data_IF_291920102689
#
_entry.id   IF_291920102689
#
_cell.length_a   1.000
_cell.length_b   1.000
_cell.length_c   1.000
_cell.angle_alpha   90.00
_cell.angle_beta   90.00
_cell.angle_gamma   90.00
#
_symmetry.space_group_name_H-M   'P 1'
#
loop_
_entity.id
_entity.type
_entity.pdbx_description
1 polymer ?
#
# COMPACT_ATOMS: atom_id res chain seq x y z
N UNK A 1 12.59 -12.64 18.29
CA UNK A 1 10.91 -12.63 18.56
C UNK A 1 10.11 -11.76 16.84
N UNK A 2 9.19 -12.34 16.64
CA UNK A 2 8.45 -11.91 15.53
C UNK A 2 8.15 -10.52 15.82
N UNK A 3 8.47 -9.53 14.47
CA UNK A 3 8.19 -8.60 13.94
C UNK A 3 6.86 -8.17 14.09
N UNK A 4 6.17 -7.26 14.77
CA UNK A 4 4.46 -6.64 14.71
C UNK A 4 4.12 -5.48 14.33
N UNK A 5 3.31 -5.49 13.16
CA UNK A 5 2.94 -4.42 12.51
C UNK A 5 1.77 -4.20 12.83
N UNK A 6 1.19 -2.62 13.92
CA UNK A 6 -0.26 -2.71 13.81
C UNK A 6 -0.69 -2.08 12.36
N UNK A 7 -1.88 -2.79 11.67
CA UNK A 7 -2.51 -2.88 10.32
C UNK A 7 -3.95 -1.74 10.46
N UNK A 8 -4.05 -0.48 10.05
CA UNK A 8 -4.88 0.47 10.60
C UNK A 8 -5.92 0.49 8.82
N UNK A 9 -7.03 -0.28 8.97
CA UNK A 9 -7.62 -0.07 7.50
C UNK A 9 -8.89 -1.07 8.03
N UNK A 10 -9.68 -0.77 6.76
CA UNK A 10 -11.15 -1.94 6.90
C UNK A 10 -10.92 -3.13 7.03
N UNK A 11 -12.25 -3.57 7.43
CA UNK A 11 -12.48 -5.35 7.58
C UNK A 11 -12.95 -5.59 6.13
N UNK A 12 -13.17 -5.96 4.87
CA UNK A 12 -13.65 -6.51 4.37
C UNK A 12 -14.16 -7.72 4.23
N UNK A 13 -15.31 -8.56 4.58
CA UNK A 13 -15.91 -9.86 4.69
C UNK A 13 -15.76 -10.17 3.54
N UNK A 14 -15.97 -9.71 1.93
CA UNK A 14 -16.01 -10.17 1.08
C UNK A 14 -15.53 -9.18 -0.24
N UNK A 15 -14.63 -9.48 -1.25
CA UNK A 15 -13.17 -9.05 -1.36
C UNK A 15 -12.23 -8.66 -1.17
N UNK A 16 -11.14 -8.91 -1.92
CA UNK A 16 -9.48 -9.79 -1.47
C UNK A 16 -8.91 -8.34 -1.41
N UNK A 17 -9.41 -7.32 -0.50
CA UNK A 17 -8.51 -5.85 -0.14
C UNK A 17 -8.24 -5.75 1.32
N UNK A 18 -7.67 -4.60 1.79
CA UNK A 18 -7.81 -4.05 2.77
C UNK A 18 -6.63 -4.90 3.84
N UNK A 19 -8.05 -4.89 5.26
CA UNK A 19 -7.15 -6.17 5.99
C UNK A 19 -7.17 -7.63 5.90
N UNK A 20 -8.04 -7.97 4.81
CA UNK A 20 -7.71 -9.23 4.53
C UNK A 20 -6.31 -9.68 3.67
N UNK A 21 -6.08 -8.84 2.53
CA UNK A 21 -5.22 -9.27 2.08
C UNK A 21 -3.70 -8.87 2.54
N UNK A 22 -3.96 -7.25 3.75
CA UNK A 22 -2.58 -7.11 4.46
C UNK A 22 -2.76 -8.34 5.63
N UNK A 23 -3.58 -8.54 6.05
CA UNK A 23 -3.06 -9.67 6.87
C UNK A 23 -2.41 -11.14 6.80
N UNK A 24 -3.11 -11.75 5.19
CA UNK A 24 -2.15 -12.92 4.48
C UNK A 24 -0.75 -12.40 4.05
N UNK A 25 -0.77 -11.05 3.74
CA UNK A 25 0.54 -10.77 2.56
C UNK A 25 1.54 -10.56 4.16
N UNK A 26 1.34 -10.09 4.78
CA UNK A 26 2.07 -9.69 5.91
C UNK A 26 2.65 -10.82 7.03
N UNK A 27 1.89 -11.61 7.20
CA UNK A 27 1.71 -12.72 7.37
C UNK A 27 2.86 -14.08 7.07
N UNK A 28 2.49 -13.58 5.23
CA UNK A 28 3.79 -14.69 4.31
C UNK A 28 4.85 -14.43 4.88
N UNK A 29 5.18 -12.93 4.70
CA UNK A 29 6.65 -12.43 5.28
C UNK A 29 7.09 -13.12 6.43
N UNK A 30 6.45 -13.82 7.09
CA UNK A 30 7.30 -13.88 8.47
C UNK A 30 6.80 -12.70 9.62
N UNK A 31 6.16 -11.81 9.31
CA UNK A 31 5.53 -10.69 10.36
C UNK A 31 3.86 -10.79 10.58
N UNK A 32 4.39 -10.38 12.31
CA UNK A 32 2.50 -10.84 12.48
C UNK A 32 1.97 -9.64 12.14
N UNK A 33 0.35 -9.61 12.23
CA UNK A 33 -0.23 -8.54 11.61
C UNK A 33 -0.73 -8.10 12.83
N UNK A 34 -1.24 -6.86 12.98
CA UNK A 34 -1.81 -6.82 14.30
C UNK A 34 -3.56 -5.61 13.68
N UNK A 35 -4.77 -6.19 13.32
CA UNK A 35 -5.30 -5.47 13.21
C UNK A 35 -6.12 -4.55 14.12
N UNK A 36 -6.26 -3.27 13.28
CA UNK A 36 -7.13 -1.66 13.85
C UNK A 36 -8.41 -1.83 12.73
N UNK A 37 -9.52 -2.93 12.89
CA UNK A 37 -10.42 -1.79 12.06
C UNK A 37 -11.09 -0.32 12.01
N UNK A 38 -11.03 -0.03 11.30
CA UNK A 38 -11.65 1.72 10.65
C UNK A 38 -12.88 1.54 10.36
N UNK A 39 -13.38 0.16 9.79
CA UNK A 39 -14.79 -0.18 9.68
C UNK A 39 -15.00 -1.76 9.39
N UNK A 40 -15.91 -2.09 9.72
CA UNK A 40 -16.39 -3.22 8.67
C UNK A 40 -17.24 -3.50 7.72
N UNK A 41 -17.06 -4.11 6.83
CA UNK A 41 -17.90 -4.09 5.98
C UNK A 41 -18.64 -5.65 5.43
N UNK A 42 -19.55 -5.66 4.85
CA UNK A 42 -19.94 -6.77 4.41
C UNK A 42 -19.32 -7.40 3.08
N UNK A 43 -19.12 -6.10 2.56
CA UNK A 43 -18.59 -6.46 1.45
C UNK A 43 -17.31 -5.41 1.20
N UNK A 44 -16.46 -5.40 0.24
CA UNK A 44 -16.01 -3.95 -0.23
C UNK A 44 -16.57 -2.98 -1.20
N UNK A 45 -16.45 -1.67 -0.96
CA UNK A 45 -17.07 -0.53 -1.61
C UNK A 45 -17.72 -0.29 -2.88
N UNK A 46 -16.75 -1.65 -3.81
CA UNK A 46 -16.96 -1.63 -5.63
C UNK A 46 -18.09 -1.94 -6.01
N UNK A 47 -18.94 -3.03 -4.98
CA UNK A 47 -20.19 -3.48 -4.82
C UNK A 47 -21.08 -2.98 -4.59
N UNK A 48 -22.39 -3.13 -5.92
CA UNK A 48 -23.78 -2.29 -6.16
C UNK A 48 -24.34 -2.13 -4.43
N UNK A 49 -24.31 -3.07 -3.62
CA UNK A 49 -24.35 -2.93 -2.08
C UNK A 49 -23.74 -3.72 -1.09
N UNK A 50 -23.35 -3.27 0.03
CA UNK A 50 -22.55 -3.68 0.88
C UNK A 50 -23.52 -3.48 2.41
N UNK A 51 -23.34 -3.90 3.32
CA UNK A 51 -23.50 -3.10 5.09
C UNK A 51 -21.92 -2.62 5.53
N UNK A 52 -21.42 -1.56 6.05
CA UNK A 52 -20.86 -0.94 7.19
C UNK A 52 -21.21 -0.46 8.06
N UNK A 53 -20.56 -0.73 9.26
CA UNK A 53 -20.36 -0.72 10.39
C UNK A 53 -19.23 0.37 10.67
N UNK A 54 -18.99 1.85 11.11
CA UNK A 54 -17.96 2.76 11.04
C UNK A 54 -17.15 2.42 12.71
N UNK A 55 -15.85 1.83 12.84
CA UNK A 55 -15.74 1.69 13.55
C UNK A 55 -14.53 2.76 13.98
N UNK A 56 -14.88 4.30 13.94
CA UNK A 56 -13.67 4.78 14.06
C UNK A 56 -14.45 5.47 15.49
N UNK A 57 -14.79 5.59 16.54
CA UNK A 57 -15.31 5.57 17.69
C UNK A 57 -15.04 4.76 18.19
N UNK A 58 -14.71 3.07 17.57
CA UNK A 58 -14.34 2.14 18.51
C UNK A 58 -12.82 1.75 18.60
N UNK A 59 -12.26 2.35 17.99
CA UNK A 59 -10.94 2.43 17.14
C UNK A 59 -10.16 2.88 18.47
N UNK A 60 -10.29 3.77 19.43
CA UNK A 60 -9.54 4.05 20.64
C UNK A 60 -10.01 3.15 21.59
N UNK A 61 -11.21 2.26 21.99
CA UNK A 61 -11.68 1.31 22.65
C UNK A 61 -10.15 0.28 22.85
N UNK A 62 -9.88 0.12 21.40
CA UNK A 62 -8.84 -1.09 21.26
C UNK A 62 -7.80 -0.70 21.63
N UNK A 63 -7.10 0.43 20.84
CA UNK A 63 -5.79 0.79 21.47
C UNK A 63 -5.19 0.80 22.90
N UNK A 64 -6.69 1.10 23.52
CA UNK A 64 -6.59 1.98 24.67
C UNK A 64 -5.72 0.22 25.83
N UNK A 65 -6.73 -0.47 25.10
CA UNK A 65 -6.28 -2.14 25.53
C UNK A 65 -4.85 -2.11 25.14
N UNK A 66 -4.22 -1.68 24.40
CA UNK A 66 -2.80 -1.81 24.23
C UNK A 66 -2.23 -1.35 24.41
N UNK A 67 -2.35 -0.55 24.73
CA UNK A 67 -1.51 0.52 25.85
C UNK A 67 -1.23 0.08 26.88
N UNK A 68 -2.26 -0.24 27.98
CA UNK A 68 -2.66 -1.18 28.92
C UNK A 68 -1.63 -2.34 29.30
N UNK A 69 -1.59 -2.53 28.00
CA UNK A 69 -0.64 -4.28 27.84
C UNK A 69 0.93 -3.51 27.38
N UNK A 70 1.21 -2.49 27.16
CA UNK A 70 2.32 -1.93 26.74
C UNK A 70 2.59 -2.82 25.75
N UNK A 71 1.94 -2.48 24.14
CA UNK A 71 2.02 -3.19 23.32
C UNK A 71 3.24 -2.79 23.24
N UNK A 72 4.54 -2.69 22.17
CA UNK A 72 4.85 -2.44 21.10
C UNK A 72 5.01 -2.98 19.81
N UNK A 73 5.08 -1.91 18.58
CA UNK A 73 5.04 -2.24 17.52
C UNK A 73 6.11 -1.89 16.63
N UNK A 74 6.78 -2.87 15.80
CA UNK A 74 7.72 -2.50 14.95
C UNK A 74 7.75 -1.30 13.59
N UNK A 75 6.64 -1.92 13.59
CA UNK A 75 5.23 -1.16 12.15
C UNK A 75 4.32 -0.45 12.25
N UNK A 76 3.77 0.55 11.81
CA UNK A 76 2.24 0.90 11.33
C UNK A 76 2.42 0.93 10.00
N UNK A 77 1.13 0.10 9.55
CA UNK A 77 0.43 0.06 8.05
C UNK A 77 -0.61 1.18 8.28
N UNK A 78 -0.73 2.19 7.18
CA UNK A 78 -2.67 2.68 7.24
C UNK A 78 -2.72 2.52 5.71
N UNK A 79 -4.10 2.16 5.56
CA UNK A 79 -4.70 2.24 4.39
C UNK A 79 -5.55 3.72 4.10
N UNK A 80 -7.18 2.63 4.07
CA UNK A 80 -8.26 3.95 3.67
C UNK A 80 -8.49 4.34 4.74
N UNK A 81 -9.19 5.65 4.78
CA UNK A 81 -9.43 6.34 6.28
C UNK A 81 -11.35 6.98 5.21
N UNK A 82 -12.07 6.37 5.73
CA UNK A 82 -13.34 7.47 5.97
C UNK A 82 -13.78 8.78 5.76
N UNK A 83 -12.95 9.76 6.43
CA UNK A 83 -12.63 10.70 7.15
C UNK A 83 -11.87 11.19 7.77
N UNK A 84 -11.93 12.73 8.09
CA UNK A 84 -11.19 13.46 9.04
C UNK A 84 -10.95 13.09 10.57
N UNK A 85 -12.29 12.94 10.80
CA UNK A 85 -12.53 12.39 12.67
C UNK A 85 -11.45 11.31 12.53
N UNK A 86 -11.61 10.00 11.57
CA UNK A 86 -10.57 9.00 11.53
C UNK A 86 -9.09 8.87 11.26
N UNK A 87 -8.58 10.06 10.87
CA UNK A 87 -7.14 10.42 10.42
C UNK A 87 -6.81 10.68 11.75
N UNK A 88 -7.74 11.84 12.65
CA UNK A 88 -7.49 12.18 13.48
C UNK A 88 -7.46 11.63 14.70
N UNK A 89 -8.00 9.93 14.67
CA UNK A 89 -7.84 9.02 15.40
C UNK A 89 -6.45 8.33 15.33
N UNK A 90 -6.20 8.17 14.27
CA UNK A 90 -4.97 7.61 13.66
C UNK A 90 -3.73 8.50 13.75
N UNK A 91 -4.13 9.54 14.05
CA UNK A 91 -2.99 10.35 14.67
C UNK A 91 -2.77 10.54 16.30
N UNK A 92 -3.57 10.39 17.07
CA UNK A 92 -3.77 9.96 18.02
C UNK A 92 -2.95 8.90 18.93
N UNK A 93 -3.43 7.55 17.86
CA UNK A 93 -3.00 6.41 18.02
C UNK A 93 -1.22 6.21 17.75
N UNK A 94 -0.84 7.01 16.23
CA UNK A 94 0.81 7.43 16.18
C UNK A 94 1.22 8.05 17.50
N UNK A 95 1.14 9.04 18.74
CA UNK A 95 1.28 9.62 19.29
C UNK A 95 1.58 8.83 19.99
N UNK A 96 0.54 7.54 20.92
CA UNK A 96 0.82 6.34 21.30
C UNK A 96 1.95 5.44 21.19
N UNK A 97 1.93 5.16 19.78
CA UNK A 97 2.70 4.15 19.50
C UNK A 97 3.67 3.76 18.60
N UNK A 98 3.89 5.04 17.52
CA UNK A 98 4.67 5.43 17.17
C UNK A 98 5.98 5.93 17.42
N UNK A 99 6.90 5.19 18.15
CA UNK A 99 8.50 5.51 18.52
C UNK A 99 9.57 5.02 17.57
N UNK A 100 10.76 5.75 18.02
CA UNK A 100 12.19 6.11 17.66
C UNK A 100 12.28 4.72 16.52
N UNK A 101 12.47 3.47 16.99
CA UNK A 101 12.79 2.68 16.60
C UNK A 101 11.05 1.98 15.71
N UNK A 102 9.88 2.48 15.78
CA UNK A 102 8.86 1.98 15.00
C UNK A 102 8.64 2.89 13.56
N UNK A 103 8.36 2.65 12.43
CA UNK A 103 8.13 2.89 11.27
C UNK A 103 6.75 2.98 10.46
N UNK A 104 6.94 3.92 9.84
CA UNK A 104 5.12 4.21 9.41
C UNK A 104 5.22 4.15 7.90
N UNK A 105 4.37 3.05 7.50
CA UNK A 105 3.78 2.76 6.10
C UNK A 105 2.13 3.93 5.83
N UNK A 106 2.03 4.61 4.89
CA UNK A 106 1.10 5.34 4.64
C UNK A 106 1.03 4.96 3.37
N UNK A 107 -0.48 4.28 2.91
CA UNK A 107 -1.10 3.72 1.48
C UNK A 107 -1.80 5.28 1.69
N UNK A 108 -2.09 6.03 1.11
CA UNK A 108 -2.62 7.56 0.81
C UNK A 108 -3.90 7.48 -0.11
N UNK A 109 -4.67 6.61 0.16
CA UNK A 109 -6.04 5.99 -0.21
C UNK A 109 -7.12 7.06 -0.66
N UNK A 110 -6.41 7.74 -2.03
CA UNK A 110 -7.47 9.08 -2.34
C UNK A 110 -8.50 9.24 -3.65
N UNK A 111 -7.98 8.64 -4.72
CA UNK A 111 -8.33 8.76 -6.33
C UNK A 111 -7.54 7.62 -6.77
N UNK A 112 -7.81 7.06 -7.93
CA UNK A 112 -7.98 6.57 -9.08
C UNK A 112 -7.66 6.99 -10.53
N UNK A 113 -7.05 6.70 -11.67
CA UNK A 113 -7.31 7.13 -12.90
C UNK A 113 -7.16 8.92 -12.80
N UNK A 114 -6.97 9.19 -12.15
CA UNK A 114 -6.74 10.69 -12.25
C UNK A 114 -8.07 11.47 -11.84
N UNK A 115 -9.02 10.81 -11.07
CA UNK A 115 -10.36 11.05 -10.62
C UNK A 115 -10.14 10.37 -8.97
N UNK A 116 -10.67 11.66 -8.28
CA UNK A 116 -10.87 11.61 -6.62
C UNK A 116 -12.04 10.93 -5.88
N UNK A 117 -11.52 9.83 -5.49
CA UNK A 117 -12.95 9.57 -4.47
C UNK A 117 -13.93 10.52 -3.98
N UNK A 118 -14.94 10.33 -4.25
CA UNK A 118 -16.03 10.87 -3.83
C UNK A 118 -16.19 11.71 -2.53
N UNK A 119 -15.65 10.68 -1.74
CA UNK A 119 -15.67 11.14 -0.18
C UNK A 119 -14.38 12.24 0.15
N UNK A 120 -13.53 12.16 -0.14
CA UNK A 120 -11.91 13.03 -0.57
C UNK A 120 -12.93 14.14 -1.02
N UNK A 121 -12.67 14.70 0.36
CA UNK A 121 -12.82 16.72 -0.23
C UNK A 121 -11.44 17.48 0.00
N UNK A 122 -11.55 18.77 0.01
CA UNK A 122 -10.04 19.29 -0.33
C UNK A 122 -9.57 19.32 1.24
N UNK A 123 -10.46 19.46 1.93
CA UNK A 123 -10.10 19.64 3.68
C UNK A 123 -9.17 18.03 3.92
N UNK A 124 -10.28 17.01 3.80
CA UNK A 124 -9.63 15.82 4.01
C UNK A 124 -8.44 15.74 3.17
N UNK A 125 -8.34 15.95 1.73
CA UNK A 125 -6.95 15.82 1.29
C UNK A 125 -5.84 16.80 2.55
N UNK A 126 -5.97 17.37 2.52
CA UNK A 126 -4.99 18.44 3.45
C UNK A 126 -4.92 17.74 4.95
N UNK A 127 -6.11 17.36 5.74
CA UNK A 127 -5.42 16.40 6.58
C UNK A 127 -4.76 14.71 6.07
N UNK A 128 -4.71 14.27 5.23
CA UNK A 128 -4.09 13.28 4.61
C UNK A 128 -2.75 13.85 4.29
N UNK A 129 -2.18 14.90 3.95
CA UNK A 129 -1.50 15.47 3.93
C UNK A 129 -0.44 15.71 5.10
N UNK A 130 -0.90 15.86 6.27
CA UNK A 130 -0.55 15.97 7.23
C UNK A 130 -0.19 14.51 7.85
N UNK A 131 -0.53 13.73 7.83
CA UNK A 131 -0.24 11.93 7.80
C UNK A 131 0.63 11.17 7.09
N UNK A 132 0.42 11.69 5.99
CA UNK A 132 1.72 11.66 5.17
C UNK A 132 2.90 12.13 5.07
N UNK A 133 3.22 13.68 5.94
CA UNK A 133 4.23 13.73 6.53
C UNK A 133 5.01 13.57 7.47
N UNK A 134 4.12 12.56 8.28
CA UNK A 134 4.79 11.95 9.22
C UNK A 134 5.58 10.12 8.88
N UNK A 135 5.09 10.06 7.81
CA UNK A 135 5.16 8.82 7.16
C UNK A 135 6.71 8.42 6.87
N UNK A 136 7.84 7.23 7.39
CA UNK A 136 8.36 7.23 6.54
C UNK A 136 8.18 6.42 4.93
N UNK A 137 7.48 5.83 4.81
CA UNK A 137 7.25 5.38 3.86
C UNK A 137 5.73 5.91 3.07
N UNK A 138 5.15 5.94 1.55
CA UNK A 138 4.28 6.64 1.11
C UNK A 138 4.21 5.74 -0.32
N UNK A 139 2.89 4.55 -0.28
CA UNK A 139 2.90 4.32 -1.74
C UNK A 139 1.63 4.76 -2.78
N UNK A 140 1.74 5.81 -2.86
CA UNK A 140 0.43 6.44 -3.95
C UNK A 140 0.74 6.01 -5.46
N UNK A 141 -0.60 6.00 -5.83
CA UNK A 141 -0.55 6.04 -7.15
C UNK A 141 -0.58 6.99 -7.62
N UNK A 142 -0.40 7.12 -9.31
CA UNK A 142 0.12 8.43 -9.96
C UNK A 142 -0.97 9.36 -9.35
N UNK A 143 -2.55 9.00 -9.39
CA UNK A 143 -3.32 10.01 -9.16
C UNK A 143 -3.07 10.60 -7.74
N UNK A 144 -2.87 9.81 -6.96
CA UNK A 144 -2.34 10.38 -5.34
C UNK A 144 -1.40 11.20 -5.33
N UNK A 145 -0.30 10.91 -6.09
CA UNK A 145 0.79 11.86 -6.31
C UNK A 145 0.96 12.87 -6.67
N UNK A 146 -0.50 13.01 -7.37
CA UNK A 146 -0.63 14.59 -8.29
C UNK A 146 -1.71 15.28 -6.95
N UNK A 147 -2.80 14.51 -6.04
CA UNK A 147 -3.32 15.38 -5.38
C UNK A 147 -2.27 15.79 -3.82
N UNK A 148 -1.05 14.43 -3.52
CA UNK A 148 -0.41 15.19 -2.65
C UNK A 148 0.77 16.12 -3.10
N UNK A 149 0.89 16.21 -4.40
CA UNK A 149 1.73 17.74 -5.02
C UNK A 149 1.22 18.58 -4.98
N UNK A 150 -0.22 18.67 -5.75
CA UNK A 150 -0.93 19.73 -6.25
C UNK A 150 -0.66 19.65 -7.66
N UNK A 151 -0.24 19.22 -8.61
CA UNK A 151 -0.14 18.57 -9.93
C UNK A 151 -1.51 18.36 -10.55
N UNK A 152 -2.03 19.12 -11.53
CA UNK A 152 -2.55 18.11 -12.86
C UNK A 152 -2.42 17.26 -13.35
N UNK A 153 -3.30 16.40 -12.69
CA UNK A 153 -3.06 14.92 -13.88
C UNK A 153 -3.38 14.54 -14.71
N UNK A 154 -4.19 15.76 -15.27
CA UNK A 154 -4.24 15.94 -16.87
C UNK A 154 -2.58 16.19 -17.61
N UNK A 155 -1.82 16.92 -16.64
CA UNK A 155 -0.40 17.53 -17.50
C UNK A 155 0.31 15.73 -17.57
N UNK A 156 0.14 15.54 -16.54
CA UNK A 156 0.87 13.98 -16.75
C UNK A 156 0.01 12.37 -17.46
N UNK A 157 -0.82 12.72 -17.76
CA UNK A 157 -1.60 11.67 -18.60
C UNK A 157 -1.45 11.79 -20.03
N UNK A 158 -0.98 13.20 -20.62
CA UNK A 158 -0.55 13.34 -21.74
C UNK A 158 0.79 12.89 -22.16
N UNK A 159 1.86 12.77 -21.17
CA UNK A 159 3.00 11.91 -21.19
C UNK A 159 2.99 10.62 -21.87
N UNK A 160 3.61 10.28 -22.87
CA UNK A 160 3.45 9.05 -23.68
C UNK A 160 5.02 8.07 -23.08
N UNK A 161 5.87 8.86 -22.92
CA UNK A 161 7.38 8.22 -23.09
C UNK A 161 7.56 7.65 -21.86
N UNK A 162 8.07 6.80 -21.33
CA UNK A 162 8.43 6.24 -20.22
C UNK A 162 9.32 6.99 -19.55
N UNK A 163 10.31 7.03 -20.58
CA UNK A 163 11.87 7.97 -19.39
C UNK A 163 11.09 9.63 -18.91
N UNK A 164 10.25 10.00 -19.52
CA UNK A 164 9.71 11.68 -19.12
C UNK A 164 8.78 11.12 -17.70
N UNK A 165 7.85 10.15 -18.33
CA UNK A 165 7.07 10.17 -17.20
C UNK A 165 7.58 9.81 -15.73
N UNK A 166 8.87 8.83 -15.92
CA UNK A 166 9.23 8.42 -14.55
C UNK A 166 10.07 9.50 -14.01
N UNK A 167 10.87 10.19 -15.12
CA UNK A 167 11.61 11.82 -14.41
C UNK A 167 10.48 12.52 -13.99
N UNK A 168 9.78 12.91 -14.07
CA UNK A 168 8.26 13.29 -13.88
C UNK A 168 7.86 13.21 -12.22
N UNK A 169 7.77 11.71 -12.69
CA UNK A 169 7.23 11.07 -11.22
C UNK A 169 8.37 11.09 -9.90
N UNK A 170 9.40 11.10 -10.29
CA UNK A 170 10.46 10.97 -9.29
C UNK A 170 10.56 12.68 -8.64
N UNK A 171 10.40 13.72 -9.76
CA UNK A 171 10.76 14.62 -9.46
C UNK A 171 9.40 15.26 -7.92
N UNK A 172 8.39 14.53 -8.75
CA UNK A 172 6.83 14.68 -7.58
C UNK A 172 7.04 13.74 -6.57
N UNK A 173 7.88 13.04 -6.06
CA UNK A 173 8.12 11.87 -5.40
C UNK A 173 9.14 13.22 -4.37
N UNK A 174 10.57 13.51 -5.09
CA UNK A 174 11.49 13.72 -4.29
C UNK A 174 10.78 15.09 -3.57
N UNK A 175 9.86 16.10 -4.12
CA UNK A 175 9.24 17.06 -3.54
C UNK A 175 8.06 17.01 -2.19
N UNK A 176 7.68 15.78 -1.96
CA UNK A 176 7.06 14.88 -1.04
C UNK A 176 8.02 14.75 0.43
N UNK A 177 9.39 14.17 -0.35
CA UNK A 177 10.26 13.86 0.77
C UNK A 177 11.24 15.03 1.25
N UNK A 178 11.01 16.66 0.96
CA UNK A 178 11.14 17.36 1.30
C UNK A 178 10.43 17.58 2.35
N UNK A 179 9.02 17.30 2.57
CA UNK A 179 8.66 17.63 3.62
C UNK A 179 7.88 16.84 4.77
N UNK A 180 8.85 15.47 4.80
CA UNK A 180 9.00 14.62 6.00
C UNK A 180 9.30 13.24 5.54
N UNK A 181 8.35 12.83 4.95
CA UNK A 181 8.36 11.68 3.99
C UNK A 181 9.96 11.04 3.97
N UNK A 182 10.64 9.72 3.93
CA UNK A 182 11.70 9.93 4.14
C UNK A 182 12.06 8.71 2.32
N UNK A 183 11.09 7.75 2.17
CA UNK A 183 10.95 7.44 0.64
C UNK A 183 9.84 7.31 -0.01
N UNK A 184 9.43 7.15 -1.24
CA UNK A 184 8.03 7.17 -1.79
C UNK A 184 7.94 6.11 -3.05
N UNK A 185 6.99 5.03 -2.65
CA UNK A 185 6.96 4.56 -3.93
C UNK A 185 5.65 4.36 -4.80
N UNK A 186 5.87 5.21 -5.55
CA UNK A 186 4.57 5.46 -6.49
C UNK A 186 4.25 4.06 -7.67
N UNK A 187 3.26 3.74 -7.59
CA UNK A 187 2.42 2.76 -7.88
C UNK A 187 1.56 2.96 -9.66
N UNK A 188 1.39 1.83 -10.51
CA UNK A 188 0.45 2.39 -11.13
C UNK A 188 0.82 3.38 -12.35
N UNK A 189 1.88 3.69 -12.78
CA UNK A 189 2.75 4.20 -13.90
C UNK A 189 2.74 3.83 -14.87
N UNK A 190 1.17 4.16 -15.50
CA UNK A 190 1.23 3.46 -17.25
C UNK A 190 2.18 4.08 -18.47
N UNK A 191 2.36 3.39 -19.39
CA UNK A 191 2.94 4.36 -20.67
C UNK A 191 3.02 2.99 -21.80
N UNK A 192 3.25 3.29 -22.75
CA UNK A 192 3.56 1.98 -24.16
C UNK A 192 4.95 2.14 -24.15
N UNK A 193 5.43 0.88 -24.15
CA UNK A 193 6.57 0.29 -24.80
C UNK A 193 7.09 1.06 -25.99
N UNK A 194 8.05 1.56 -26.19
CA UNK A 194 8.79 2.39 -27.01
C UNK A 194 9.20 1.14 -28.14
N UNK A 195 9.58 0.20 -28.02
CA UNK A 195 10.05 -1.27 -28.85
C UNK A 195 9.05 -2.03 -29.03
N UNK A 196 8.05 -2.30 -28.20
CA UNK A 196 6.69 -3.27 -28.72
C UNK A 196 5.82 -2.61 -28.88
N UNK A 197 5.62 -1.25 -27.95
CA UNK A 197 4.16 -0.58 -28.51
C UNK A 197 3.06 -1.04 -27.42
N UNK A 198 3.77 -2.50 -26.61
CA UNK A 198 2.93 -2.75 -25.92
C UNK A 198 2.56 -1.98 -24.60
N UNK A 199 1.13 -2.23 -24.27
CA UNK A 199 1.02 -1.40 -22.64
C UNK A 199 1.79 -2.37 -21.47
N UNK A 200 2.33 -0.92 -20.97
CA UNK A 200 2.90 -1.17 -19.56
C UNK A 200 2.53 -0.76 -18.44
N UNK A 201 2.76 -1.54 -17.22
CA UNK A 201 2.42 -0.46 -15.61
C UNK A 201 4.01 -0.70 -14.60
N UNK A 202 4.36 0.45 -14.28
CA UNK A 202 5.73 0.28 -13.75
C UNK A 202 5.27 1.43 -12.32
N UNK A 203 5.71 0.61 -11.75
CA UNK A 203 6.22 1.26 -10.15
C UNK A 203 7.75 1.68 -9.97
N UNK A 204 7.98 3.09 -9.22
CA UNK A 204 8.90 3.85 -8.50
C UNK A 204 9.08 4.15 -7.56
N UNK A 205 10.31 3.21 -7.13
CA UNK A 205 11.16 3.44 -5.67
C UNK A 205 11.62 4.59 -5.61
N UNK A 206 11.41 5.95 -4.93
CA UNK A 206 12.29 7.09 -4.43
C UNK A 206 12.93 7.11 -3.27
N UNK A 207 14.25 7.10 -3.14
CA UNK A 207 14.83 6.82 -1.96
C UNK A 207 15.79 8.55 -1.72
N UNK A 208 16.78 8.55 -0.97
CA UNK A 208 17.97 9.62 -0.88
C UNK A 208 18.84 9.20 -1.88
N UNK A 209 19.08 7.58 -1.67
CA UNK A 209 20.00 6.98 -2.64
C UNK A 209 19.81 7.17 -4.17
N UNK A 210 18.72 7.37 -4.49
CA UNK A 210 18.47 7.39 -5.58
C UNK A 210 17.00 6.78 -6.35
N UNK A 211 16.19 6.83 -7.74
CA UNK A 211 15.15 5.90 -8.01
C UNK A 211 15.40 4.75 -8.33
N UNK A 212 14.47 3.49 -8.66
CA UNK A 212 14.41 2.58 -8.98
C UNK A 212 13.41 2.81 -9.86
N UNK A 213 13.00 1.92 -10.85
CA UNK A 213 11.66 1.95 -11.64
C UNK A 213 11.79 -0.06 -11.96
N UNK A 214 10.52 -0.19 -11.96
CA UNK A 214 10.12 -1.91 -12.60
C UNK A 214 9.15 -1.84 -13.14
N UNK A 215 8.60 -2.41 -14.37
CA UNK A 215 7.41 -2.75 -15.20
C UNK A 215 7.49 -3.82 -15.46
N UNK A 216 5.67 -4.33 -15.94
CA UNK A 216 5.42 -5.23 -16.49
C UNK A 216 4.07 -4.85 -17.51
N UNK A 217 3.86 -6.03 -18.63
CA UNK A 217 2.76 -5.97 -19.31
C UNK A 217 1.74 -5.74 -18.55
N UNK A 218 0.87 -4.51 -19.11
CA UNK A 218 -0.60 -4.24 -18.50
C UNK A 218 -1.49 -5.39 -19.55
N UNK A 219 -2.43 -6.17 -18.51
CA UNK A 219 -2.75 -7.16 -18.92
C UNK A 219 -4.69 -6.91 -19.16
N UNK A 220 -4.91 -5.28 -19.64
CA UNK A 220 -5.86 -4.44 -20.06
C UNK A 220 -6.86 -4.45 -18.59
N UNK A 221 -7.10 -5.37 -17.52
CA UNK A 221 -7.74 -4.86 -16.44
C UNK A 221 -7.07 -4.45 -15.03
N UNK A 222 -7.76 -4.13 -14.33
CA UNK A 222 -7.45 -3.72 -13.01
C UNK A 222 -8.44 -4.15 -12.13
N UNK A 223 -7.87 -4.69 -10.77
CA UNK A 223 -8.68 -5.68 -9.47
C UNK A 223 -8.27 -4.86 -8.76
N UNK A 224 -9.98 -4.57 -7.39
CA UNK A 224 -9.54 -4.25 -6.37
C UNK A 224 -8.46 -5.06 -5.80
N UNK A 225 -8.02 -3.79 -4.87
CA UNK A 225 -7.45 -4.67 -3.66
C UNK A 225 -5.79 -4.47 -3.59
N UNK A 226 -5.38 -4.62 -5.34
CA UNK A 226 -4.22 -4.58 -5.84
C UNK A 226 -3.26 -3.75 -5.15
N UNK A 227 -3.55 -2.44 -4.80
CA UNK A 227 -2.57 -1.09 -3.78
C UNK A 227 -2.87 -1.78 -2.56
N UNK A 228 -3.55 -2.27 -2.03
CA UNK A 228 -3.74 -2.65 -0.41
C UNK A 228 -2.71 -3.95 -0.78
N UNK A 229 -2.82 -4.49 -1.28
CA UNK A 229 -1.66 -5.90 -1.28
C UNK A 229 0.08 -5.00 -1.56
N UNK A 230 0.03 -4.50 -2.38
CA UNK A 230 1.18 -4.07 -2.82
C UNK A 230 1.93 -3.27 -1.33
N UNK A 231 1.21 -2.49 -1.01
CA UNK A 231 1.22 -1.45 0.35
C UNK A 231 1.92 -2.65 1.49
N UNK A 232 0.99 -3.29 1.53
CA UNK A 232 1.14 -5.16 2.48
C UNK A 232 2.41 -5.60 2.22
N UNK A 233 2.84 -6.08 0.70
CA UNK A 233 4.18 -6.47 0.85
C UNK A 233 5.13 -5.59 1.19
N UNK A 234 4.99 -4.22 0.82
CA UNK A 234 6.05 -2.86 1.70
C UNK A 234 6.10 -3.00 2.88
N UNK A 235 5.07 -2.97 3.91
CA UNK A 235 5.07 -3.21 4.90
C UNK A 235 5.90 -4.11 5.82
N UNK A 236 5.35 -5.14 5.10
CA UNK A 236 6.13 -6.56 5.51
C UNK A 236 7.59 -6.81 5.31
N UNK A 237 7.90 -6.29 3.85
CA UNK A 237 9.46 -6.30 3.68
C UNK A 237 10.23 -4.78 4.08
N UNK A 238 9.85 -4.19 4.84
CA UNK A 238 10.08 -2.61 5.93
C UNK A 238 10.34 -3.71 7.30
N UNK A 239 9.56 -4.29 8.02
CA UNK A 239 9.51 -5.01 8.81
C UNK A 239 10.67 -6.24 8.53
N UNK A 240 11.23 -6.71 7.62
CA UNK A 240 12.28 -8.04 7.35
C UNK A 240 13.46 -7.45 7.08
N UNK A 241 13.76 -5.90 6.60
CA UNK A 241 14.88 -5.47 6.41
C UNK A 241 14.54 -5.40 5.21
N UNK A 242 13.95 -5.24 4.22
CA UNK A 242 14.45 -5.55 2.96
C UNK A 242 14.84 -3.93 1.82
N UNK A 243 15.36 -3.54 0.96
CA UNK A 243 15.44 -2.83 0.38
C UNK A 243 13.42 -2.41 -0.31
N UNK A 244 13.34 -1.35 -0.69
CA UNK A 244 12.40 -0.46 -1.03
C UNK A 244 12.02 -1.69 -2.92
N UNK A 245 13.38 -1.43 -3.52
CA UNK A 245 13.34 -1.59 -4.68
C UNK A 245 13.65 -3.03 -4.45
N UNK A 246 13.75 -4.03 -4.05
CA UNK A 246 13.23 -5.41 -3.53
C UNK A 246 11.88 -5.59 -3.31
N UNK A 247 11.36 -5.07 -2.64
CA UNK A 247 10.42 -4.80 -1.99
C UNK A 247 9.06 -4.66 -2.73
N UNK A 248 9.67 -4.28 -3.97
CA UNK A 248 8.70 -3.70 -4.91
C UNK A 248 8.72 -3.96 -5.92
N UNK A 249 9.74 -5.20 -6.13
CA UNK A 249 9.66 -5.96 -7.31
C UNK A 249 8.94 -7.31 -7.16
N UNK A 250 9.09 -7.52 -6.04
CA UNK A 250 8.25 -8.59 -5.11
C UNK A 250 7.14 -8.36 -5.19
N UNK A 251 6.76 -7.17 -5.02
CA UNK A 251 5.19 -7.22 -4.89
C UNK A 251 4.96 -7.24 -5.87
N UNK A 252 5.24 -6.60 -6.91
CA UNK A 252 4.97 -6.89 -8.69
C UNK A 252 4.87 -7.73 -9.59
N UNK A 253 5.55 -8.83 -9.33
CA UNK A 253 5.99 -10.30 -10.09
C UNK A 253 4.53 -10.92 -9.07
N UNK A 254 4.67 -10.68 -7.89
CA UNK A 254 3.66 -11.59 -7.17
C UNK A 254 2.04 -11.43 -8.14
N UNK A 255 1.68 -9.93 -8.15
CA UNK A 255 0.55 -9.54 -8.49
C UNK A 255 0.22 -9.48 -9.74
N UNK A 256 1.37 -9.71 -10.65
CA UNK A 256 1.11 -9.66 -11.75
C UNK A 256 1.10 -10.97 -12.53
N UNK A 257 1.54 -11.91 -11.55
CA UNK A 257 1.04 -13.08 -11.84
C UNK A 257 -0.13 -14.06 -11.56
N UNK A 258 -0.71 -12.91 -10.46
CA UNK A 258 -2.22 -13.09 -9.34
C UNK A 258 -3.17 -12.80 -10.58
N UNK A 259 -3.07 -10.75 -11.36
CA UNK A 259 -3.57 -10.45 -12.30
C UNK A 259 -3.55 -11.75 -13.57
N UNK A 260 -2.80 -12.02 -13.84
CA UNK A 260 -2.84 -13.03 -15.39
C UNK A 260 -3.47 -13.73 -15.16
N UNK A 261 -3.91 -14.69 -13.68
CA UNK A 261 -4.80 -15.76 -13.60
C UNK A 261 -5.82 -15.76 -13.29
N UNK A 262 -6.11 -14.35 -12.91
CA UNK A 262 -7.12 -13.93 -12.08
C UNK A 262 -8.15 -13.51 -13.77
N UNK A 263 -7.78 -12.89 -14.74
CA UNK A 263 -8.04 -12.35 -16.08
C UNK A 263 -8.30 -13.97 -16.68
N UNK A 264 -7.45 -14.81 -16.91
CA UNK A 264 -7.72 -16.37 -17.71
C UNK A 264 -8.88 -17.08 -16.62
N UNK A 265 -9.23 -16.77 -15.51
CA UNK A 265 -10.14 -17.46 -14.97
C UNK A 265 -11.43 -16.65 -14.70
N UNK A 266 -11.27 -15.36 -15.50
CA UNK A 266 -12.45 -14.20 -15.47
C UNK A 266 -13.25 -14.19 -14.46
N UNK A 267 -12.35 -13.93 -13.35
CA UNK A 267 -12.98 -13.25 -11.74
C UNK A 267 -13.21 -12.13 -11.83
N UNK A 268 -14.45 -11.64 -11.09
CA UNK A 268 -15.02 -10.41 -11.78
C UNK A 268 -13.73 -8.79 -10.71
N UNK A 269 -14.03 -8.36 -11.44
CA UNK A 269 -12.96 -7.15 -11.17
C UNK A 269 -12.73 -6.68 -9.19
N UNK A 270 -14.26 -7.07 -8.48
CA UNK A 270 -14.64 -6.57 -7.28
C UNK A 270 -13.78 -7.59 -6.21
N UNK A 271 -14.08 -9.26 -6.69
CA UNK A 271 -13.67 -9.65 -5.83
C UNK A 271 -12.17 -9.76 -5.65
N UNK A 272 -11.74 -9.14 -6.40
CA UNK A 272 -9.73 -8.75 -6.49
C UNK A 272 -9.16 -10.05 -6.91
N UNK A 273 -7.65 -10.04 -6.80
CA UNK A 273 -7.18 -11.26 -7.04
C UNK A 273 -6.66 -12.29 -6.77
N UNK A 274 -6.77 -13.21 -7.32
CA UNK A 274 -6.26 -14.80 -6.62
C UNK A 274 -4.68 -14.85 -6.56
N UNK A 275 -4.55 -13.96 -5.34
CA UNK A 275 -3.11 -13.76 -5.03
C UNK A 275 -3.03 -14.74 -3.89
N UNK A 276 -3.53 -16.12 -3.37
CA UNK A 276 -3.18 -16.64 -2.32
C UNK A 276 -2.22 -17.45 -2.97
N UNK A 277 -2.33 -18.43 -3.72
CA UNK A 277 -1.78 -19.85 -4.21
C UNK A 277 -0.37 -18.39 -4.51
N UNK A 278 -0.01 -17.50 -4.57
CA UNK A 278 1.20 -16.92 -4.73
C UNK A 278 1.81 -16.23 -3.20
N UNK A 279 1.36 -16.70 -2.29
CA UNK A 279 1.64 -16.02 -1.32
C UNK A 279 2.99 -16.25 -0.46
N UNK A 280 3.49 -17.54 -1.38
CA UNK A 280 4.22 -18.50 -1.38
C UNK A 280 5.87 -17.68 -1.40
N UNK A 281 5.66 -16.94 -2.59
CA UNK A 281 6.56 -16.04 -3.32
C UNK A 281 7.27 -15.05 -2.11
N UNK A 282 6.08 -14.69 -1.43
CA UNK A 282 6.68 -13.89 0.02
C UNK A 282 7.66 -14.01 1.23
N UNK A 283 7.64 -15.29 1.46
CA UNK A 283 8.22 -16.20 2.33
C UNK A 283 9.32 -16.84 2.25
N UNK A 284 9.99 -17.29 0.15
CA UNK A 284 11.54 -17.80 0.00
C UNK A 284 12.27 -17.41 1.10
N UNK A 285 12.77 -15.62 1.15
CA UNK A 285 13.99 -14.89 1.88
C UNK A 285 14.05 -15.87 3.17
N UNK A 286 13.09 -16.56 3.73
CA UNK A 286 12.81 -17.35 4.93
C UNK A 286 13.09 -18.23 5.12
N UNK A 287 13.12 -18.92 3.75
CA UNK A 287 13.20 -20.57 3.67
C UNK A 287 14.81 -21.06 3.26
N UNK A 288 15.35 -19.95 2.74
CA UNK A 288 16.91 -20.00 2.50
C UNK A 288 17.34 -20.02 3.60
N UNK A 289 16.89 -19.07 4.71
CA UNK A 289 17.81 -18.87 5.91
C UNK A 289 17.61 -19.85 6.43
N UNK A 290 16.43 -20.36 7.09
CA UNK A 290 16.52 -21.77 7.65
C UNK A 290 17.22 -23.00 6.36
N UNK A 291 16.99 -23.25 5.59
CA UNK A 291 17.94 -24.30 4.99
C UNK A 291 19.34 -24.44 4.98
N UNK A 292 20.09 -23.41 5.10
CA UNK A 292 21.72 -23.00 5.73
C UNK A 292 21.83 -22.87 6.99
N UNK A 293 20.75 -22.73 7.84
CA UNK A 293 21.19 -23.22 9.32
C UNK A 293 21.06 -24.90 9.49
N UNK A 294 20.18 -25.68 8.84
CA UNK A 294 19.98 -27.35 8.67
C UNK A 294 20.82 -27.66 8.05
N UNK A 295 21.91 -27.03 7.38
CA UNK A 295 23.13 -27.68 6.71
C UNK A 295 24.24 -27.69 7.70
N UNK A 296 24.68 -26.22 8.41
CA UNK A 296 25.20 -26.44 8.96
C UNK A 296 25.69 -26.92 10.94
N UNK A 297 24.16 -27.20 10.81
CA UNK A 297 24.53 -28.31 12.57
C UNK A 297 24.46 -29.66 12.27
#
# INVERSE_FOLDING_TARGET
MTKKIAVINDLSGFGKCSLTAAISAIAAMGVQPCPLPTAVLSAQTGYPSYYCDDYTDRMELIYKEWEKMQVHFDGIYTGFMAGGHQIRKVLDFLDAFYKKDTFLVVDPVMGDNGNRYPIFTPELVAEMKSLVSRADIITPNLTELCLLTGTDYHMIKVMTEEKHLVTVAEQMARNLMTGGTKEVLVTGIRFADEESGEEMMGNLAVTKGGGSFSAFPFIGESFSGTGDLFASVVAGGRARGDSLADTMKLAGEMIERAIRDSVKNNVPRNDGVDYEKYLWMLGEKNCEACMREQVSG
#
